data_IF_939411263356
#
_entry.id   IF_939411263356
#
_cell.length_a   1.000
_cell.length_b   1.000
_cell.length_c   1.000
_cell.angle_alpha   90.00
_cell.angle_beta   90.00
_cell.angle_gamma   90.00
#
_symmetry.space_group_name_H-M   'P 1'
#
loop_
_entity.id
_entity.type
_entity.pdbx_description
1 polymer ?
#
# COMPACT_ATOMS: atom_id res chain seq x y z
N UNK A 1 22.47 -53.96 -44.93
CA UNK A 1 23.16 -52.63 -44.65
C UNK A 1 22.22 -52.26 -43.53
N UNK A 2 22.79 -52.26 -42.11
CA UNK A 2 21.75 -51.39 -41.28
C UNK A 2 22.67 -49.90 -40.89
N UNK A 3 22.01 -48.61 -41.60
CA UNK A 3 22.35 -47.45 -40.85
C UNK A 3 22.04 -47.58 -39.39
N UNK A 4 23.31 -46.95 -38.94
CA UNK A 4 23.32 -46.40 -37.47
C UNK A 4 22.39 -45.46 -37.27
N UNK A 5 21.05 -45.05 -36.65
CA UNK A 5 20.55 -43.91 -36.61
C UNK A 5 21.65 -42.92 -35.24
N UNK A 6 22.08 -42.12 -35.09
CA UNK A 6 23.02 -41.30 -33.92
C UNK A 6 21.25 -40.35 -33.55
N UNK A 7 21.18 -41.39 -32.42
CA UNK A 7 20.31 -40.28 -31.48
C UNK A 7 21.25 -39.48 -30.42
N UNK A 8 21.55 -38.40 -30.90
CA UNK A 8 22.66 -37.58 -29.87
C UNK A 8 22.43 -36.50 -29.98
N UNK A 9 21.85 -35.81 -29.46
CA UNK A 9 21.17 -34.49 -28.80
C UNK A 9 19.55 -33.77 -28.73
N UNK A 10 19.19 -34.83 -29.64
CA UNK A 10 17.37 -34.20 -28.77
C UNK A 10 17.25 -34.25 -27.39
N UNK A 11 17.91 -34.66 -26.67
CA UNK A 11 17.34 -34.38 -25.34
C UNK A 11 18.01 -33.63 -24.61
N UNK A 12 19.30 -32.91 -24.89
CA UNK A 12 19.69 -31.71 -24.83
C UNK A 12 19.12 -30.60 -24.97
N UNK A 13 17.73 -30.62 -26.43
CA UNK A 13 17.49 -29.13 -27.61
C UNK A 13 16.32 -29.20 -26.40
N UNK A 14 15.68 -30.62 -26.10
CA UNK A 14 14.20 -30.57 -25.23
C UNK A 14 14.65 -29.94 -23.74
N UNK A 15 15.92 -30.11 -23.09
CA UNK A 15 16.50 -29.77 -21.91
C UNK A 15 16.71 -28.33 -22.12
N UNK A 16 17.25 -27.44 -22.73
CA UNK A 16 17.18 -26.72 -23.09
C UNK A 16 16.25 -25.76 -23.35
N UNK A 17 14.95 -25.92 -23.97
CA UNK A 17 13.91 -24.97 -24.04
C UNK A 17 13.04 -25.47 -22.75
N UNK A 18 13.01 -26.40 -22.40
CA UNK A 18 12.00 -26.86 -21.19
C UNK A 18 12.80 -25.98 -19.82
N UNK A 19 13.82 -25.83 -19.56
CA UNK A 19 14.83 -25.32 -18.30
C UNK A 19 14.90 -24.10 -18.17
N UNK A 20 14.71 -23.24 -19.04
CA UNK A 20 14.45 -21.54 -18.98
C UNK A 20 13.18 -21.40 -18.05
N UNK A 21 11.88 -21.88 -19.07
CA UNK A 21 10.30 -21.96 -18.65
C UNK A 21 10.19 -22.91 -17.34
N UNK A 22 10.63 -23.74 -16.70
CA UNK A 22 11.07 -24.74 -15.48
C UNK A 22 11.05 -23.32 -14.33
N UNK A 23 12.75 -22.97 -15.22
CA UNK A 23 13.17 -22.09 -13.76
C UNK A 23 12.52 -20.46 -13.45
N UNK A 24 11.85 -20.24 -14.68
CA UNK A 24 10.42 -19.35 -14.09
C UNK A 24 9.69 -19.39 -13.41
N UNK A 25 9.10 -20.84 -13.16
CA UNK A 25 7.94 -21.10 -12.97
C UNK A 25 8.33 -21.10 -11.50
N UNK A 26 9.55 -21.72 -11.07
CA UNK A 26 10.13 -21.93 -9.69
C UNK A 26 10.16 -20.97 -9.06
N UNK A 27 11.27 -19.90 -9.63
CA UNK A 27 11.21 -18.55 -8.93
C UNK A 27 9.97 -17.64 -8.78
N UNK A 28 9.16 -17.62 -10.00
CA UNK A 28 7.84 -17.19 -10.06
C UNK A 28 7.13 -17.41 -8.67
N UNK A 29 7.33 -18.68 -8.58
CA UNK A 29 6.61 -19.27 -7.27
C UNK A 29 6.83 -18.81 -5.64
N UNK A 30 8.46 -18.79 -5.79
CA UNK A 30 9.24 -18.62 -4.80
C UNK A 30 8.79 -16.70 -4.30
N UNK A 31 8.43 -16.10 -5.65
CA UNK A 31 8.58 -14.66 -5.89
C UNK A 31 7.24 -14.36 -5.13
N UNK A 32 6.22 -15.16 -5.75
CA UNK A 32 4.72 -15.22 -5.05
C UNK A 32 4.32 -15.03 -3.68
N UNK A 33 4.94 -16.09 -3.23
CA UNK A 33 5.23 -16.98 -2.00
C UNK A 33 5.56 -15.69 -0.89
N UNK A 34 7.06 -14.84 -1.58
CA UNK A 34 6.84 -13.73 -0.61
C UNK A 34 6.64 -12.69 -0.50
N UNK A 35 5.44 -12.43 -1.38
CA UNK A 35 4.04 -11.45 -1.66
C UNK A 35 3.36 -11.80 -0.84
N UNK A 36 2.90 -13.05 -1.14
CA UNK A 36 1.85 -12.99 -0.28
C UNK A 36 1.80 -13.61 1.50
N UNK A 37 3.14 -13.44 1.32
CA UNK A 37 3.91 -13.21 3.13
C UNK A 37 3.79 -12.05 3.57
N UNK A 38 3.98 -10.86 2.53
CA UNK A 38 3.72 -9.48 2.55
C UNK A 38 2.56 -8.93 2.43
N UNK A 39 1.67 -9.38 1.78
CA UNK A 39 0.32 -9.09 1.73
C UNK A 39 -0.67 -9.59 3.26
N UNK A 40 -0.08 -10.65 3.47
CA UNK A 40 -0.46 -11.08 4.92
C UNK A 40 -0.34 -10.09 5.85
N UNK A 41 1.09 -9.71 6.35
CA UNK A 41 1.40 -8.74 7.31
C UNK A 41 0.78 -7.33 7.02
N UNK A 42 0.57 -6.91 5.50
CA UNK A 42 0.05 -5.82 5.35
C UNK A 42 -1.31 -5.52 5.57
N UNK A 43 -2.18 -6.60 5.48
CA UNK A 43 -3.91 -7.30 5.90
C UNK A 43 -3.77 -6.67 7.12
N UNK A 44 -2.99 -7.02 8.22
CA UNK A 44 -2.97 -7.25 9.37
C UNK A 44 -2.74 -5.90 10.17
N UNK A 45 -1.52 -5.36 9.52
CA UNK A 45 -0.76 -3.85 10.02
C UNK A 45 -1.97 -2.86 9.52
N UNK A 46 -2.55 -3.07 8.73
CA UNK A 46 -3.52 -2.40 7.79
C UNK A 46 -5.00 -2.26 9.37
N UNK A 47 -5.17 -3.71 9.34
CA UNK A 47 -5.94 -3.27 10.36
C UNK A 47 -5.98 -3.47 11.77
N UNK A 48 -4.72 -3.44 12.57
CA UNK A 48 -3.98 -3.31 13.66
C UNK A 48 -3.80 -1.26 13.73
N UNK A 49 -3.65 -0.76 12.46
CA UNK A 49 -3.59 0.85 12.66
C UNK A 49 -5.19 1.45 12.57
N UNK A 50 -5.83 0.70 11.77
CA UNK A 50 -7.20 1.24 11.67
C UNK A 50 -7.92 1.17 13.31
N UNK A 51 -7.75 -0.25 14.00
CA UNK A 51 -7.81 -0.36 15.44
C UNK A 51 -7.21 0.63 16.31
N UNK A 52 -5.94 0.71 16.10
CA UNK A 52 -5.45 1.90 16.86
C UNK A 52 -6.23 3.27 16.60
N UNK A 53 -5.73 3.69 15.61
CA UNK A 53 -6.75 4.90 14.87
C UNK A 53 -8.37 5.05 15.59
N UNK A 54 -9.01 4.16 16.00
CA UNK A 54 -10.32 3.81 16.27
C UNK A 54 -10.48 4.45 17.62
N UNK A 55 -9.01 4.33 18.29
CA UNK A 55 -9.32 4.19 19.86
C UNK A 55 -8.16 5.75 20.16
N UNK A 56 -7.74 6.08 19.05
CA UNK A 56 -6.92 7.44 19.43
C UNK A 56 -7.34 8.63 18.44
N UNK A 57 -8.65 8.86 18.15
CA UNK A 57 -9.37 9.67 17.80
C UNK A 57 -9.13 10.20 16.36
N UNK A 58 -8.44 8.40 15.44
CA UNK A 58 -7.85 8.75 14.13
C UNK A 58 -6.51 9.91 13.84
N UNK A 59 -6.21 9.73 14.54
CA UNK A 59 -4.29 10.43 14.92
C UNK A 59 -3.61 9.91 13.69
N UNK A 60 -3.42 10.51 12.48
CA UNK A 60 -2.11 9.56 11.81
C UNK A 60 -1.07 9.10 12.21
N UNK A 61 -0.41 10.09 13.11
CA UNK A 61 0.69 9.88 13.69
C UNK A 61 0.64 8.17 14.26
N UNK A 62 -0.52 7.77 15.07
CA UNK A 62 -0.98 6.40 15.84
C UNK A 62 -0.83 5.62 14.96
N UNK A 63 -1.64 5.42 13.32
CA UNK A 63 -1.54 4.87 12.53
C UNK A 63 -0.78 4.63 11.86
N UNK A 64 0.44 5.51 11.50
CA UNK A 64 1.63 5.75 10.86
C UNK A 64 2.60 4.37 11.49
N UNK A 65 2.81 4.57 13.28
CA UNK A 65 3.53 4.17 14.29
C UNK A 65 3.33 2.50 14.18
N UNK A 66 1.45 2.29 14.11
CA UNK A 66 0.92 1.18 14.32
C UNK A 66 1.70 0.22 13.37
N UNK A 67 0.85 0.59 12.30
CA UNK A 67 1.12 0.43 11.03
C UNK A 67 2.81 -0.38 10.56
N UNK A 68 4.04 0.43 10.99
CA UNK A 68 5.16 0.35 10.91
C UNK A 68 5.53 -1.15 11.66
N UNK A 69 4.72 -1.07 13.17
CA UNK A 69 4.87 -2.08 13.90
C UNK A 69 4.84 -3.54 13.70
N UNK A 70 3.15 -3.42 12.74
CA UNK A 70 2.63 -4.09 11.86
C UNK A 70 3.22 -4.96 11.15
N UNK A 71 4.14 -3.84 10.32
CA UNK A 71 4.91 -4.23 8.90
C UNK A 71 6.74 -4.76 9.11
N UNK A 72 6.74 -4.63 10.81
CA UNK A 72 8.22 -5.02 11.05
C UNK A 72 8.51 -6.26 10.83
N UNK A 73 7.45 -7.50 11.04
CA UNK A 73 8.11 -9.31 11.17
C UNK A 73 8.40 -9.36 9.27
N UNK A 74 8.34 -8.62 8.16
CA UNK A 74 7.95 -8.47 7.09
C UNK A 74 9.89 -8.37 7.07
N UNK A 75 10.61 -8.02 7.83
CA UNK A 75 12.08 -7.24 7.59
C UNK A 75 12.72 -8.36 8.79
N UNK A 76 12.39 -8.95 9.67
CA UNK A 76 12.93 -9.30 10.58
C UNK A 76 13.17 -11.27 10.26
N UNK A 77 14.49 -11.31 10.40
CA UNK A 77 14.77 -13.19 9.86
C UNK A 77 14.78 -13.67 11.33
N UNK A 78 15.39 -12.66 12.32
CA UNK A 78 15.71 -13.44 14.21
C UNK A 78 14.56 -12.66 14.84
N UNK A 79 15.02 -13.73 16.05
CA UNK A 79 13.90 -12.93 17.22
C UNK A 79 14.51 -11.50 18.25
N UNK A 80 15.89 -11.17 17.51
CA UNK A 80 16.61 -10.08 18.78
C UNK A 80 16.09 -8.74 18.41
N UNK A 81 15.92 -8.29 19.76
CA UNK A 81 15.16 -6.83 19.55
C UNK A 81 15.78 -5.91 19.40
N UNK A 82 17.28 -5.81 18.60
CA UNK A 82 18.14 -5.09 17.67
C UNK A 82 17.43 -5.53 16.18
N UNK A 83 17.62 -6.36 15.75
CA UNK A 83 17.09 -6.29 14.21
C UNK A 83 15.02 -6.14 14.42
N UNK A 84 14.27 -6.28 15.28
CA UNK A 84 13.23 -5.49 15.57
C UNK A 84 13.08 -4.41 15.57
N UNK A 85 13.63 -3.62 16.27
CA UNK A 85 14.12 -1.96 15.85
C UNK A 85 14.66 -1.56 14.63
N UNK A 86 15.08 -2.03 14.16
CA UNK A 86 16.29 -1.76 12.75
C UNK A 86 14.96 -1.94 11.30
N UNK A 87 14.34 -3.39 11.50
CA UNK A 87 13.03 -3.44 10.92
C UNK A 87 11.90 -2.29 10.92
N UNK A 88 11.78 -2.37 12.11
CA UNK A 88 11.05 -1.02 12.57
C UNK A 88 11.10 0.02 11.64
N UNK A 89 12.56 0.67 12.05
CA UNK A 89 13.31 2.16 11.46
C UNK A 89 13.28 1.44 9.84
N UNK A 90 13.31 0.47 9.11
CA UNK A 90 13.29 0.23 7.87
C UNK A 90 11.87 0.83 7.59
N UNK A 91 10.83 0.31 7.91
CA UNK A 91 9.27 0.62 7.32
C UNK A 91 9.05 2.09 7.56
N UNK A 92 8.95 2.34 8.83
CA UNK A 92 9.58 4.59 9.08
C UNK A 92 10.11 5.21 7.59
N UNK A 93 11.08 4.34 7.37
CA UNK A 93 11.67 4.96 6.06
C UNK A 93 10.95 4.68 4.76
N UNK A 94 10.54 3.64 4.88
CA UNK A 94 9.53 3.50 3.49
C UNK A 94 8.18 4.55 3.95
N UNK A 95 7.49 4.39 4.95
CA UNK A 95 6.61 5.51 5.26
C UNK A 95 7.52 7.23 4.71
N UNK A 96 8.13 7.48 5.35
CA UNK A 96 8.96 9.04 4.56
C UNK A 96 9.18 9.09 3.14
N UNK A 97 9.74 7.84 2.67
CA UNK A 97 9.99 7.79 1.13
C UNK A 97 8.27 8.13 0.48
N UNK A 98 7.54 7.77 0.82
CA UNK A 98 6.14 8.09 0.20
C UNK A 98 6.39 6.12 -0.37
N UNK A 99 6.55 5.58 -0.26
CA UNK A 99 6.45 4.16 -0.56
C UNK A 99 5.16 3.46 0.37
N UNK A 100 4.66 3.86 1.35
CA UNK A 100 3.41 3.91 2.16
C UNK A 100 2.69 5.12 1.10
N UNK A 101 1.57 4.47 0.74
CA UNK A 101 0.74 5.37 0.84
C UNK A 101 -0.82 5.40 1.75
N UNK A 102 -1.35 6.04 2.56
CA UNK A 102 -2.38 5.95 3.60
C UNK A 102 -3.33 6.71 2.99
N UNK A 103 -5.02 6.29 2.62
CA UNK A 103 -5.99 7.37 2.34
C UNK A 103 -6.88 6.83 3.33
N UNK A 104 -7.64 7.68 4.07
CA UNK A 104 -8.58 7.97 4.40
C UNK A 104 -9.86 7.70 3.94
N UNK A 105 -10.73 6.95 3.42
CA UNK A 105 -11.07 6.64 2.65
C UNK A 105 -13.00 7.48 3.71
N UNK A 106 -12.73 6.93 5.02
CA UNK A 106 -13.90 7.61 5.69
C UNK A 106 -13.21 7.47 7.21
N UNK A 107 -13.78 8.84 8.04
CA UNK A 107 -14.86 9.95 8.19
C UNK A 107 -13.93 10.95 6.63
N UNK A 108 -14.55 11.20 5.91
CA UNK A 108 -14.30 12.32 4.87
C UNK A 108 -14.55 12.98 5.71
N UNK A 109 -13.81 14.56 4.94
CA UNK A 109 -13.21 15.72 5.28
C UNK A 109 -15.03 16.57 5.19
N UNK A 110 -15.79 15.76 4.11
CA UNK A 110 -16.91 16.37 4.32
C UNK A 110 -17.88 16.11 5.39
N UNK A 111 -17.42 15.12 5.88
CA UNK A 111 -18.09 14.13 7.06
C UNK A 111 -18.22 15.40 8.40
N UNK A 112 -17.02 15.91 8.44
CA UNK A 112 -16.47 16.52 9.11
C UNK A 112 -17.53 17.93 9.78
N UNK A 113 -17.62 18.63 7.82
CA UNK A 113 -18.47 19.85 7.51
C UNK A 113 -19.67 19.73 8.43
N UNK A 114 -20.32 18.11 8.12
CA UNK A 114 -22.15 18.20 8.63
C UNK A 114 -22.31 17.74 10.01
N UNK A 115 -21.15 17.04 10.30
CA UNK A 115 -21.17 16.43 11.95
C UNK A 115 -19.81 16.60 12.40
N UNK A 116 -19.29 17.27 12.13
CA UNK A 116 -17.80 17.85 13.10
C UNK A 116 -18.16 19.13 13.74
N UNK A 117 -18.05 19.24 15.03
CA UNK A 117 -18.20 20.75 16.13
C UNK A 117 -16.68 20.06 16.85
N UNK A 118 -16.67 21.55 18.03
CA UNK A 118 -15.28 21.60 18.79
C UNK A 118 -16.14 20.86 20.24
N UNK A 119 -15.68 19.80 20.41
CA UNK A 119 -16.51 18.82 21.45
C UNK A 119 -15.54 19.41 22.81
N UNK A 120 -14.37 19.91 23.21
CA UNK A 120 -13.24 20.21 23.80
C UNK A 120 -13.07 21.09 24.01
N UNK A 121 -13.62 22.68 23.36
CA UNK A 121 -13.12 23.88 23.62
C UNK A 121 -11.55 23.95 23.33
N UNK A 122 -11.18 22.92 22.58
CA UNK A 122 -9.46 22.66 22.29
C UNK A 122 -9.18 23.32 20.99
N UNK A 123 -10.50 24.27 20.03
CA UNK A 123 -9.86 24.38 18.49
C UNK A 123 -10.10 23.32 17.83
N UNK A 124 -10.28 22.31 17.72
CA UNK A 124 -10.32 20.61 16.87
C UNK A 124 -11.47 20.38 16.73
N UNK A 125 -11.91 20.04 15.29
CA UNK A 125 -13.44 19.39 15.45
C UNK A 125 -13.22 17.95 15.27
N UNK A 126 -14.46 17.40 16.08
CA UNK A 126 -14.66 16.38 16.07
C UNK A 126 -15.82 15.53 15.57
N UNK A 127 -15.68 14.55 14.92
CA UNK A 127 -17.27 13.86 15.15
C UNK A 127 -17.41 12.92 16.04
N UNK A 128 -18.51 13.18 16.60
CA UNK A 128 -18.50 12.45 18.03
C UNK A 128 -19.37 11.11 17.74
N UNK A 129 -18.78 10.52 19.03
CA UNK A 129 -18.95 8.99 19.14
C UNK A 129 -19.63 8.21 20.03
N UNK A 130 -20.42 9.47 20.86
CA UNK A 130 -21.18 9.28 21.82
C UNK A 130 -22.89 8.79 21.58
N UNK A 131 -23.53 8.16 22.04
CA UNK A 131 -25.28 7.84 22.14
C UNK A 131 -25.44 7.30 20.78
N UNK A 132 -24.57 7.07 19.79
CA UNK A 132 -24.62 6.71 18.38
C UNK A 132 -26.49 6.03 17.94
N UNK A 133 -26.38 4.99 18.72
CA UNK A 133 -27.61 4.56 18.65
C UNK A 133 -28.95 5.01 18.90
N UNK A 134 -29.00 6.23 19.40
CA UNK A 134 -30.16 7.48 20.06
C UNK A 134 -29.79 8.23 19.07
N UNK A 135 -28.64 8.99 18.21
CA UNK A 135 -28.75 9.84 17.30
C UNK A 135 -29.33 9.78 16.16
N UNK A 136 -30.25 10.63 15.75
CA UNK A 136 -30.91 10.52 14.35
C UNK A 136 -30.19 9.87 13.47
N UNK A 137 -30.59 9.30 12.42
CA UNK A 137 -30.14 8.84 10.98
C UNK A 137 -30.05 9.55 9.62
N UNK A 138 -30.08 10.72 10.34
CA UNK A 138 -30.03 12.33 9.35
C UNK A 138 -28.79 12.09 8.38
N UNK A 139 -29.10 11.88 6.64
CA UNK A 139 -28.27 12.40 5.85
C UNK A 139 -27.63 13.61 5.93
N UNK A 140 -26.24 13.60 5.96
CA UNK A 140 -25.25 15.05 5.82
C UNK A 140 -25.41 16.25 4.37
N UNK A 141 -25.58 16.67 5.01
CA UNK A 141 -26.25 17.53 3.22
C UNK A 141 -24.73 17.77 2.22
N UNK A 142 -23.48 17.44 2.49
CA UNK A 142 -22.82 17.52 1.77
C UNK A 142 -21.48 16.37 1.47
N UNK A 143 -22.07 15.43 3.13
CA UNK A 143 -21.18 14.54 2.81
C UNK A 143 -22.19 12.96 1.75
N UNK A 144 -23.18 13.22 2.52
CA UNK A 144 -24.05 12.12 2.21
C UNK A 144 -24.60 10.79 2.96
N UNK A 145 -23.27 10.94 4.27
CA UNK A 145 -23.25 9.74 5.26
C UNK A 145 -24.33 10.24 6.20
N UNK A 146 -24.87 9.14 7.36
CA UNK A 146 -25.30 9.47 8.45
C UNK A 146 -24.08 9.67 9.46
N UNK A 147 -24.26 9.94 10.37
CA UNK A 147 -23.42 9.86 11.87
C UNK A 147 -22.70 8.84 11.80
N UNK A 148 -23.75 7.35 12.43
CA UNK A 148 -23.65 6.45 12.56
C UNK A 148 -22.10 5.84 11.62
N UNK A 149 -22.22 6.48 10.27
CA UNK A 149 -21.73 5.68 9.19
C UNK A 149 -20.31 6.69 9.00
N UNK A 150 -20.50 8.23 9.68
CA UNK A 150 -19.06 8.78 9.44
C UNK A 150 -17.94 8.38 10.53
N UNK A 151 -18.55 7.84 11.58
CA UNK A 151 -18.29 6.95 12.78
C UNK A 151 -17.44 5.79 12.24
N UNK A 152 -17.15 5.13 11.25
CA UNK A 152 -16.51 4.03 10.37
C UNK A 152 -15.07 4.42 10.16
N UNK A 153 -14.32 3.89 10.56
CA UNK A 153 -12.66 4.43 10.07
C UNK A 153 -12.64 3.36 8.75
N UNK A 154 -12.85 3.85 7.64
CA UNK A 154 -12.13 2.57 6.40
C UNK A 154 -10.73 3.23 6.15
N UNK A 155 -9.94 2.82 6.31
CA UNK A 155 -8.49 2.87 6.01
C UNK A 155 -8.00 2.27 4.93
N UNK A 156 -7.44 2.98 3.08
CA UNK A 156 -7.43 1.63 2.03
C UNK A 156 -5.49 2.20 2.70
N UNK A 157 -4.57 1.47 2.41
CA UNK A 157 -3.22 1.12 2.57
C UNK A 157 -2.75 0.64 1.13
N UNK A 158 -1.54 0.96 0.59
CA UNK A 158 -1.04 0.68 -0.63
C UNK A 158 0.46 1.03 -0.43
N UNK A 159 1.17 -0.46 0.05
CA UNK A 159 2.20 -1.07 -0.22
C UNK A 159 3.24 -1.08 -1.22
N UNK A 160 4.55 -0.08 -1.66
CA UNK A 160 5.18 -0.53 -2.27
C UNK A 160 6.45 -1.79 -2.13
N UNK A 161 5.96 -2.96 -2.37
CA UNK A 161 6.77 -3.78 -1.89
C UNK A 161 7.71 -3.87 -2.72
N UNK A 162 9.37 -4.36 -2.45
CA UNK A 162 10.18 -4.87 -3.10
C UNK A 162 10.11 -6.07 -3.56
N UNK A 163 10.69 -6.23 -4.78
CA UNK A 163 10.65 -8.04 -5.20
C UNK A 163 12.36 -8.22 -5.27
N UNK A 164 12.53 -9.25 -4.48
CA UNK A 164 14.15 -9.62 -4.75
C UNK A 164 14.59 -10.67 -5.10
N UNK A 165 13.87 -11.72 -5.94
CA UNK A 165 13.51 -12.42 -6.46
C UNK A 165 14.54 -12.08 -8.05
N UNK A 166 15.57 -12.39 -8.47
CA UNK A 166 16.09 -12.00 -9.97
C UNK A 166 15.25 -12.67 -10.72
N UNK A 167 15.74 -11.75 -11.91
CA UNK A 167 15.04 -12.21 -13.11
C UNK A 167 13.82 -12.08 -13.23
N UNK A 168 12.69 -12.38 -12.36
CA UNK A 168 11.42 -12.55 -12.12
C UNK A 168 10.98 -11.10 -11.51
N UNK A 169 11.70 -9.85 -11.01
CA UNK A 169 11.83 -8.53 -11.03
C UNK A 169 11.46 -8.29 -12.09
N UNK A 170 12.79 -8.35 -12.75
CA UNK A 170 12.64 -7.46 -14.11
C UNK A 170 11.63 -8.06 -14.96
N UNK A 171 11.22 -9.28 -15.12
CA UNK A 171 10.00 -9.62 -16.28
C UNK A 171 8.55 -8.96 -15.65
N UNK A 172 8.37 -8.87 -14.52
CA UNK A 172 7.44 -8.06 -13.92
C UNK A 172 7.30 -6.79 -13.97
N UNK A 173 8.13 -5.62 -13.86
CA UNK A 173 8.18 -4.62 -14.16
C UNK A 173 8.08 -4.25 -15.91
N UNK A 174 8.45 -5.37 -16.47
CA UNK A 174 8.37 -5.34 -18.01
C UNK A 174 6.89 -5.80 -18.83
N UNK A 175 6.21 -6.57 -17.80
CA UNK A 175 5.27 -6.47 -17.40
C UNK A 175 4.04 -5.45 -17.24
N UNK A 176 4.78 -4.57 -15.92
CA UNK A 176 3.43 -3.60 -15.45
C UNK A 176 3.79 -2.38 -16.18
N UNK A 177 4.91 -2.06 -17.36
CA UNK A 177 5.25 -0.99 -18.09
C UNK A 177 4.34 -1.02 -19.25
N UNK A 178 4.53 -2.53 -20.04
CA UNK A 178 3.51 -2.61 -21.21
C UNK A 178 2.06 -2.96 -20.90
N UNK A 179 1.69 -1.99 -20.53
CA UNK A 179 0.10 -1.92 -20.37
C UNK A 179 -0.59 -1.27 -22.17
N UNK A 180 -1.57 -2.11 -22.35
CA UNK A 180 -2.05 -1.72 -23.66
C UNK A 180 -2.68 -0.27 -23.57
N UNK A 181 -2.20 0.46 -24.36
CA UNK A 181 -2.75 1.93 -24.96
C UNK A 181 -3.23 2.45 -25.58
N UNK A 182 -3.99 3.26 -25.88
CA UNK A 182 -4.32 3.94 -27.45
C UNK A 182 -3.55 3.47 -28.38
N UNK A 183 -2.47 4.19 -28.27
CA UNK A 183 -1.04 4.09 -29.21
C UNK A 183 -0.54 2.87 -30.00
N UNK A 184 -0.50 2.01 -28.44
CA UNK A 184 -0.01 1.30 -28.68
C UNK A 184 -0.84 -0.25 -27.87
N UNK A 185 -2.17 -0.99 -28.69
CA UNK A 185 -2.99 -1.65 -28.44
C UNK A 185 -3.23 -3.24 -28.32
N UNK A 186 -1.41 -3.38 -28.80
CA UNK A 186 -0.72 -5.62 -28.71
C UNK A 186 -0.15 -5.30 -27.49
N UNK A 187 0.35 -4.39 -26.80
CA UNK A 187 1.06 -4.52 -25.70
C UNK A 187 0.04 -5.40 -24.82
N UNK A 188 0.57 -6.09 -23.99
CA UNK A 188 0.20 -7.32 -23.39
C UNK A 188 0.31 -7.30 -21.56
N UNK A 189 0.61 -6.14 -21.29
CA UNK A 189 1.05 -5.94 -19.86
C UNK A 189 -0.12 -5.52 -19.00
N UNK A 190 0.14 -5.77 -17.67
CA UNK A 190 -1.21 -5.71 -16.77
C UNK A 190 -1.33 -4.84 -16.31
N UNK A 191 -2.36 -4.18 -16.52
CA UNK A 191 -3.25 -2.64 -16.49
C UNK A 191 -3.40 -2.36 -15.02
N UNK A 192 -2.50 -2.16 -14.14
CA UNK A 192 -2.47 -1.78 -12.46
C UNK A 192 -2.86 -0.19 -12.46
N UNK A 193 -4.67 -0.18 -12.10
CA UNK A 193 -5.15 1.23 -12.66
C UNK A 193 -5.21 1.76 -11.19
N UNK A 194 -4.64 3.03 -11.55
CA UNK A 194 -4.47 4.27 -10.04
C UNK A 194 -3.46 4.72 -9.82
N UNK A 195 -3.58 5.84 -9.36
CA UNK A 195 -2.41 7.06 -8.73
C UNK A 195 -1.09 6.34 -8.27
N UNK A 196 -1.60 5.42 -7.20
CA UNK A 196 -0.88 4.72 -6.24
C UNK A 196 0.02 3.84 -7.01
N UNK A 197 -0.23 3.08 -7.95
CA UNK A 197 0.38 2.30 -8.89
C UNK A 197 1.60 2.99 -9.52
N UNK A 198 1.29 4.45 -10.40
CA UNK A 198 1.88 5.03 -10.53
C UNK A 198 3.61 5.39 -9.55
N UNK A 199 2.85 6.01 -8.84
CA UNK A 199 4.24 6.49 -7.13
C UNK A 199 4.71 5.27 -6.89
N UNK A 200 4.36 4.31 -7.22
CA UNK A 200 5.39 2.92 -6.99
C UNK A 200 6.15 2.71 -7.76
N UNK A 201 6.02 2.72 -9.11
CA UNK A 201 6.84 3.08 -10.33
C UNK A 201 7.97 4.34 -10.47
N UNK A 202 7.51 5.18 -9.50
CA UNK A 202 8.56 6.24 -9.47
C UNK A 202 9.59 5.69 -8.17
N UNK A 203 10.72 6.31 -9.06
CA UNK A 203 11.64 6.58 -7.70
C UNK A 203 12.35 7.90 -7.47
N UNK A 204 12.35 7.92 -6.35
CA UNK A 204 13.04 9.39 -5.45
C UNK A 204 14.16 9.00 -5.95
N UNK A 205 14.98 10.14 -6.08
CA UNK A 205 16.51 10.30 -6.35
C UNK A 205 16.82 10.48 -5.22
N UNK A 206 18.23 10.40 -4.62
CA UNK A 206 18.73 10.88 -3.28
C UNK A 206 19.25 12.41 -3.51
N UNK A 207 19.42 12.89 -4.40
CA UNK A 207 20.20 14.05 -4.81
C UNK A 207 19.28 14.86 -5.51
N UNK A 208 18.26 14.52 -5.99
CA UNK A 208 17.02 15.18 -6.46
C UNK A 208 15.74 15.28 -5.77
N UNK A 209 15.02 16.72 -5.55
CA UNK A 209 13.77 16.45 -5.02
C UNK A 209 12.56 16.42 -6.24
N UNK A 210 13.40 16.22 -7.32
CA UNK A 210 12.37 15.98 -7.99
C UNK A 210 11.77 14.22 -8.77
N UNK A 211 10.64 13.55 -8.31
CA UNK A 211 10.29 12.67 -9.02
C UNK A 211 10.26 12.27 -10.45
N UNK A 212 11.83 11.47 -10.77
CA UNK A 212 12.15 10.90 -12.09
C UNK A 212 10.97 9.51 -11.98
N UNK A 213 10.47 10.22 -13.70
CA UNK A 213 9.77 8.86 -14.33
C UNK A 213 10.22 7.88 -14.83
N UNK A 214 11.53 7.91 -14.80
CA UNK A 214 12.79 7.14 -15.65
C UNK A 214 13.04 6.29 -14.21
N UNK A 215 12.72 5.20 -14.21
CA UNK A 215 13.34 4.07 -13.20
C UNK A 215 14.80 4.19 -12.97
N UNK A 216 15.47 4.82 -12.77
CA UNK A 216 16.83 3.97 -12.62
C UNK A 216 16.90 2.52 -12.59
N UNK A 217 18.11 1.81 -13.77
CA UNK A 217 18.18 0.56 -13.92
C UNK A 217 19.38 0.22 -12.44
N UNK A 218 18.79 0.52 -11.81
CA UNK A 218 19.79 0.49 -10.04
C UNK A 218 18.12 0.85 -8.80
N UNK A 219 16.99 0.70 -9.83
CA UNK A 219 15.95 1.10 -8.60
C UNK A 219 15.12 0.16 -8.72
N UNK A 220 15.07 -0.62 -7.43
CA UNK A 220 14.74 -1.55 -6.74
C UNK A 220 13.57 -2.29 -7.45
N UNK A 221 12.83 -3.22 -8.14
CA UNK A 221 11.85 -3.22 -8.59
C UNK A 221 10.65 -3.63 -7.32
N UNK A 222 9.43 -2.41 -7.58
CA UNK A 222 8.61 -2.54 -6.68
C UNK A 222 7.10 -2.60 -7.36
N UNK A 223 6.08 -3.43 -6.45
CA UNK A 223 4.79 -4.06 -6.66
C UNK A 223 3.89 -3.65 -5.56
N UNK A 224 3.04 -3.00 -5.94
CA UNK A 224 2.00 -2.26 -5.65
C UNK A 224 0.89 -3.50 -4.77
N UNK A 225 1.12 -2.96 -3.74
CA UNK A 225 0.05 -3.99 -2.66
C UNK A 225 -0.98 -2.95 -1.60
N UNK A 226 -1.87 -3.56 -1.98
CA UNK A 226 -3.43 -3.08 -1.22
C UNK A 226 -3.69 -3.20 -0.17
N UNK A 227 -3.72 -2.99 0.81
CA UNK A 227 -5.13 -3.18 1.94
C UNK A 227 -6.00 -2.20 2.59
N UNK A 228 -7.23 -2.97 2.90
CA UNK A 228 -8.37 -2.16 3.58
C UNK A 228 -8.39 -2.74 4.74
N UNK A 229 -8.95 -1.91 5.45
CA UNK A 229 -9.49 -1.80 6.72
C UNK A 229 -10.68 -1.00 6.97
N UNK A 230 -11.43 -1.87 7.88
CA UNK A 230 -12.80 -0.81 8.68
C UNK A 230 -13.32 -1.25 9.78
N UNK A 231 -13.24 -0.37 10.86
CA UNK A 231 -12.73 -0.21 12.25
C UNK A 231 -14.13 0.55 12.59
N UNK A 232 -15.36 0.42 13.71
CA UNK A 232 -16.10 1.12 14.09
C UNK A 232 -14.99 2.04 14.70
N UNK A 233 -15.29 3.54 15.04
CA UNK A 233 -15.02 4.36 16.04
C UNK A 233 -14.93 4.06 17.38
N UNK A 234 -13.93 4.22 18.13
CA UNK A 234 -14.43 4.07 19.53
C UNK A 234 -14.00 5.51 20.54
N UNK A 235 -13.03 6.46 20.19
CA UNK A 235 -13.14 7.76 20.11
C UNK A 235 -13.52 9.01 18.87
N UNK A 236 -14.33 10.24 19.19
CA UNK A 236 -14.65 11.00 18.63
C UNK A 236 -13.35 11.48 17.66
N UNK A 237 -13.81 11.19 16.19
CA UNK A 237 -12.35 11.36 15.20
C UNK A 237 -12.03 12.92 15.04
N UNK A 238 -10.82 13.42 15.15
CA UNK A 238 -10.69 14.24 14.87
C UNK A 238 -10.57 14.83 13.47
N UNK A 239 -10.61 16.01 13.24
CA UNK A 239 -9.97 16.12 11.95
C UNK A 239 -8.91 17.24 11.21
N UNK A 240 -8.28 16.01 10.22
CA UNK A 240 -7.06 16.26 10.10
C UNK A 240 -6.81 18.04 10.07
N UNK A 241 -5.55 18.48 10.86
CA UNK A 241 -5.00 20.09 10.53
C UNK A 241 -5.09 20.34 9.05
N UNK A 242 -5.73 21.51 8.42
CA UNK A 242 -5.52 21.65 7.27
C UNK A 242 -4.15 21.78 6.68
N UNK A 243 -4.04 21.10 5.79
CA UNK A 243 -3.02 20.81 4.69
C UNK A 243 -2.05 22.62 4.59
N UNK A 244 -0.86 22.83 5.80
CA UNK A 244 0.25 23.36 5.94
C UNK A 244 1.13 22.58 5.04
N UNK A 245 1.79 22.70 3.90
CA UNK A 245 3.11 21.67 3.69
C UNK A 245 3.48 21.35 4.60
N UNK A 246 3.83 20.26 5.11
CA UNK A 246 4.56 19.72 6.09
C UNK A 246 5.05 17.89 5.27
N UNK A 247 6.41 18.42 5.23
CA UNK A 247 7.10 17.47 4.53
C UNK A 247 7.29 15.90 4.97
N UNK A 248 5.84 15.02 5.18
CA UNK A 248 5.81 13.94 5.24
C UNK A 248 4.80 13.20 4.44
N UNK A 249 4.91 11.62 4.48
CA UNK A 249 3.42 11.42 3.76
C UNK A 249 2.39 11.66 4.84
N UNK A 250 1.64 12.45 4.61
CA UNK A 250 0.03 13.06 4.97
C UNK A 250 -0.53 11.82 4.55
N UNK A 251 -1.46 11.52 5.52
CA UNK A 251 -2.40 10.17 4.86
C UNK A 251 -3.40 11.37 4.04
N UNK A 252 -4.07 10.74 2.69
CA UNK A 252 -4.71 11.51 1.75
C UNK A 252 -5.97 11.39 2.43
N UNK A 253 -7.11 12.24 2.46
CA UNK A 253 -8.24 12.29 3.28
C UNK A 253 -8.87 12.40 1.86
N UNK A 254 -10.11 11.45 1.13
CA UNK A 254 -11.05 11.63 0.05
C UNK A 254 -11.73 12.61 0.27
N UNK A 255 -11.87 13.33 -0.40
CA UNK A 255 -13.31 14.26 -0.34
C UNK A 255 -13.14 15.75 -0.06
N UNK A 256 -11.43 15.55 -0.04
CA UNK A 256 -10.68 17.53 -0.27
C UNK A 256 -10.64 17.63 -2.09
N UNK A 257 -11.35 19.04 -2.34
CA UNK A 257 -10.86 19.36 -3.47
C UNK A 257 -9.57 19.55 -3.50
N UNK A 258 -9.17 19.04 -4.46
CA UNK A 258 -7.50 19.03 -4.68
C UNK A 258 -7.25 20.56 -5.32
#
# INVERSE_FOLDING_TARGET
>A
MQRPYFHSGQGMIEFLIITPVLLLLVFGALQFALMYQAKTALNYATFEAARAGALSNARTSIIENTFARGMAPVYTHDDTVDEVEQARERVRRDIMNGLVIFEMINPDINAFNDFGFDLYDDGNIYIPNDNLMYRPVNTGSTSGLTVQDANLLKLHITYCYPLYVPFVNQFIIRLMKNVPNADEPWNAGIPLSGTSNETCLKSRSPDDDRWMDTLKPDVQARFPLHAQAIVRMQSPAIQPPSAGMGSGPSIIWTGGTF
#
